data_IF_315363841286
#
_entry.id   IF_315363841286
#
_cell.length_a   1.000
_cell.length_b   1.000
_cell.length_c   1.000
_cell.angle_alpha   90.00
_cell.angle_beta   90.00
_cell.angle_gamma   90.00
#
_symmetry.space_group_name_H-M   'P 1'
#
loop_
_entity.id
_entity.type
_entity.pdbx_description
1 polymer ?
#
# COMPACT_ATOMS: atom_id res chain seq x y z
N UNK A 1 9.83 9.25 -24.44
CA UNK A 1 9.02 10.39 -23.79
C UNK A 1 10.11 11.14 -24.34
N UNK A 2 9.68 12.84 -25.27
CA UNK A 2 10.60 13.90 -25.04
C UNK A 2 11.48 14.34 -24.03
N UNK A 3 12.01 14.99 -24.06
CA UNK A 3 12.60 15.76 -23.07
C UNK A 3 11.59 17.08 -22.45
N UNK A 4 10.76 17.52 -23.44
CA UNK A 4 9.47 18.27 -22.84
C UNK A 4 8.40 17.85 -21.96
N UNK A 5 7.90 16.04 -22.38
CA UNK A 5 7.47 15.69 -21.58
C UNK A 5 8.19 15.25 -20.60
N UNK A 6 8.93 15.28 -19.95
CA UNK A 6 10.21 14.21 -18.66
C UNK A 6 10.05 15.80 -18.23
N UNK A 7 10.17 16.89 -18.82
CA UNK A 7 9.95 18.17 -17.67
C UNK A 7 8.75 18.06 -17.36
N UNK A 8 7.75 18.32 -18.04
CA UNK A 8 6.55 18.16 -17.38
C UNK A 8 5.96 17.47 -16.47
N UNK A 9 6.50 16.00 -16.57
CA UNK A 9 6.48 15.24 -15.22
C UNK A 9 7.57 15.42 -14.40
N UNK A 10 8.99 16.08 -14.32
CA UNK A 10 9.31 16.24 -12.88
C UNK A 10 8.49 17.51 -12.93
N UNK A 11 7.97 18.53 -13.03
CA UNK A 11 7.59 20.08 -12.60
C UNK A 11 5.95 19.14 -11.69
N UNK A 12 5.10 18.61 -12.69
CA UNK A 12 4.20 18.21 -11.82
C UNK A 12 4.48 16.98 -10.55
N UNK A 13 5.65 16.53 -10.36
CA UNK A 13 6.29 15.88 -9.51
C UNK A 13 7.16 16.52 -8.01
N UNK A 14 7.15 18.05 -8.56
CA UNK A 14 8.09 19.01 -7.71
C UNK A 14 9.70 18.89 -7.87
N UNK A 15 9.54 18.26 -9.00
CA UNK A 15 11.14 18.13 -9.35
C UNK A 15 12.03 18.82 -10.45
N UNK A 16 13.42 19.21 -10.28
CA UNK A 16 13.54 19.86 -11.70
C UNK A 16 14.11 18.20 -12.66
N UNK A 17 14.28 18.68 -13.77
CA UNK A 17 14.70 17.48 -14.88
C UNK A 17 15.73 16.96 -15.09
N UNK A 18 16.78 17.92 -14.69
CA UNK A 18 18.24 17.16 -14.11
C UNK A 18 18.40 16.41 -12.87
N UNK A 19 17.36 16.29 -11.55
CA UNK A 19 17.35 15.82 -10.58
C UNK A 19 17.16 14.02 -11.23
N UNK A 20 16.68 13.96 -12.34
CA UNK A 20 16.51 12.43 -13.05
C UNK A 20 17.49 11.96 -13.92
N UNK A 21 18.30 13.05 -14.03
CA UNK A 21 19.60 12.96 -14.77
C UNK A 21 20.80 12.08 -13.91
N UNK A 22 20.84 13.24 -13.00
CA UNK A 22 21.56 12.80 -11.50
C UNK A 22 22.22 11.60 -11.22
N UNK A 23 23.39 11.18 -11.31
CA UNK A 23 24.02 9.88 -10.98
C UNK A 23 24.03 9.83 -9.22
N UNK A 24 23.60 8.26 -8.92
CA UNK A 24 23.69 7.64 -7.93
C UNK A 24 24.22 8.81 -6.86
N UNK A 25 25.38 9.37 -7.15
CA UNK A 25 26.46 9.49 -6.32
C UNK A 25 25.61 11.23 -5.46
N UNK A 26 24.93 12.15 -6.17
CA UNK A 26 24.31 13.30 -5.71
C UNK A 26 22.71 12.59 -4.36
N UNK A 27 22.32 11.65 -4.99
CA UNK A 27 21.14 11.04 -4.03
C UNK A 27 21.71 11.14 -2.43
N UNK A 28 22.88 11.18 -1.90
CA UNK A 28 23.53 10.77 -0.79
C UNK A 28 22.86 12.34 0.26
N UNK A 29 23.08 13.49 0.11
CA UNK A 29 22.73 14.25 0.60
C UNK A 29 21.25 14.92 0.57
N UNK A 30 20.20 14.24 0.25
CA UNK A 30 18.91 14.49 0.46
C UNK A 30 18.72 13.88 2.27
N UNK A 31 18.47 14.40 2.71
CA UNK A 31 17.59 14.60 4.38
C UNK A 31 17.27 13.09 4.12
N UNK A 32 17.72 11.82 4.43
CA UNK A 32 17.09 10.34 4.64
C UNK A 32 16.20 10.92 6.16
N UNK A 33 14.83 10.86 6.04
CA UNK A 33 13.78 11.02 6.87
C UNK A 33 13.69 9.84 7.74
N UNK A 34 14.84 9.79 8.69
CA UNK A 34 15.34 9.24 9.63
C UNK A 34 13.63 8.82 10.29
N UNK A 35 12.63 8.93 10.12
CA UNK A 35 11.60 8.37 10.15
C UNK A 35 10.72 6.97 10.29
N UNK A 36 11.07 6.07 11.04
CA UNK A 36 9.59 5.16 10.66
C UNK A 36 8.68 5.61 10.40
N UNK A 37 7.46 5.15 9.82
CA UNK A 37 6.61 5.10 9.54
C UNK A 37 5.77 3.54 10.08
N UNK A 38 4.14 3.59 10.50
CA UNK A 38 3.27 2.40 11.01
C UNK A 38 2.75 2.22 9.98
N UNK A 39 3.31 1.28 8.43
CA UNK A 39 2.31 1.60 8.02
C UNK A 39 1.19 -0.31 7.93
N UNK A 40 -0.07 -0.20 7.79
CA UNK A 40 -0.90 -1.03 7.49
C UNK A 40 -1.64 -1.47 6.15
N UNK A 41 -1.46 -2.74 5.47
CA UNK A 41 -1.81 -3.20 4.75
C UNK A 41 -2.80 -4.07 4.43
N UNK A 42 -4.01 -3.92 4.11
CA UNK A 42 -5.31 -4.25 3.95
C UNK A 42 -5.42 -5.20 2.85
N UNK A 43 -5.43 -6.60 2.60
CA UNK A 43 -5.05 -7.86 1.68
C UNK A 43 -3.42 -8.31 1.51
N UNK A 44 -3.54 -9.80 1.17
CA UNK A 44 -1.98 -10.02 0.97
C UNK A 44 -1.66 -10.86 -0.54
N UNK A 45 -2.48 -10.26 -1.39
CA UNK A 45 -2.84 -11.00 -2.95
C UNK A 45 -1.36 -10.24 -3.21
N UNK A 46 -0.94 -10.29 -4.84
CA UNK A 46 0.11 -9.61 -5.09
C UNK A 46 0.50 -8.59 -5.03
N UNK A 47 -0.78 -7.30 -5.17
CA UNK A 47 -0.38 -6.16 -5.02
C UNK A 47 -0.41 -5.69 -3.26
N UNK A 48 -1.02 -5.95 -2.51
CA UNK A 48 -0.79 -5.80 -0.89
C UNK A 48 0.95 -6.28 -0.39
N UNK A 49 1.02 -7.70 -0.62
CA UNK A 49 2.25 -8.52 0.17
C UNK A 49 3.49 -7.73 -0.81
N UNK A 50 3.45 -7.49 -2.43
CA UNK A 50 4.68 -6.63 -2.93
C UNK A 50 4.84 -5.59 -2.14
N UNK A 51 3.64 -4.61 -1.67
CA UNK A 51 3.83 -3.08 -1.28
C UNK A 51 4.33 -3.42 0.30
N UNK A 52 3.81 -4.64 0.98
CA UNK A 52 4.20 -4.30 2.40
C UNK A 52 5.90 -5.10 2.40
N UNK A 53 6.06 -5.93 1.47
CA UNK A 53 7.33 -6.61 1.39
C UNK A 53 8.43 -5.31 1.34
N UNK A 54 8.38 -4.46 -0.11
CA UNK A 54 8.78 -3.36 0.15
C UNK A 54 9.07 -2.30 0.97
N UNK A 55 8.03 -2.04 1.16
CA UNK A 55 7.76 -1.03 2.44
C UNK A 55 9.04 -1.16 3.73
N UNK A 56 8.24 -2.62 4.16
CA UNK A 56 8.96 -2.96 5.20
C UNK A 56 10.38 -2.93 5.29
N UNK A 57 11.27 -3.35 4.37
CA UNK A 57 12.13 -2.67 4.85
C UNK A 57 12.92 -1.47 5.44
N UNK A 58 12.26 -0.97 5.53
CA UNK A 58 12.65 1.05 6.37
C UNK A 58 11.60 1.46 7.08
N UNK A 59 10.19 0.34 6.98
CA UNK A 59 8.79 1.23 8.37
C UNK A 59 8.55 -0.44 8.86
N UNK A 60 8.01 -0.23 9.74
CA UNK A 60 6.89 -0.79 10.86
C UNK A 60 5.93 -1.11 9.74
N UNK A 61 5.51 -2.33 9.31
CA UNK A 61 4.61 -2.71 8.65
C UNK A 61 4.05 -3.89 9.04
N UNK A 62 2.48 -3.91 9.05
CA UNK A 62 1.49 -4.77 9.65
C UNK A 62 0.63 -5.18 8.46
N UNK A 63 0.65 -6.38 7.74
CA UNK A 63 0.72 -7.10 6.66
C UNK A 63 -1.76 -7.56 7.08
N UNK A 64 -2.76 -7.22 7.00
CA UNK A 64 -3.60 -7.88 7.47
C UNK A 64 -4.05 -8.59 6.01
N UNK A 65 -5.11 -9.69 6.91
CA UNK A 65 -5.90 -10.33 5.63
C UNK A 65 -6.72 -11.70 6.90
N UNK A 66 -7.67 -11.51 5.93
CA UNK A 66 -8.90 -12.77 6.47
C UNK A 66 -8.91 -14.11 6.13
N UNK A 67 -7.42 -15.00 5.80
CA UNK A 67 -7.21 -16.56 5.85
C UNK A 67 -5.97 -16.31 6.30
N UNK A 68 -6.46 -17.24 7.65
CA UNK A 68 -5.64 -17.86 8.58
C UNK A 68 -4.22 -18.36 8.02
N UNK A 69 -4.61 -19.02 6.78
CA UNK A 69 -3.03 -19.58 6.45
C UNK A 69 -2.39 -18.47 5.83
N UNK A 70 -2.35 -17.55 5.21
CA UNK A 70 -1.57 -16.49 4.58
C UNK A 70 -0.67 -15.86 5.58
N UNK A 71 -1.74 -15.48 6.88
CA UNK A 71 -1.32 -15.01 7.71
C UNK A 71 0.15 -15.48 8.40
N UNK A 72 -0.25 -17.18 8.88
CA UNK A 72 0.89 -17.72 9.46
C UNK A 72 1.66 -18.11 8.47
N UNK A 73 1.48 -18.15 7.05
CA UNK A 73 3.26 -18.16 5.91
C UNK A 73 3.66 -16.90 6.09
N UNK A 74 3.40 -15.71 6.11
CA UNK A 74 3.86 -14.63 6.02
C UNK A 74 4.93 -14.29 7.44
N UNK A 75 4.47 -14.49 8.56
CA UNK A 75 4.69 -14.88 9.56
C UNK A 75 6.22 -15.52 9.92
N UNK A 76 6.01 -16.68 9.26
CA UNK A 76 6.73 -17.87 9.19
C UNK A 76 8.16 -17.35 7.90
N UNK A 77 8.10 -16.42 7.10
CA UNK A 77 8.57 -15.40 6.37
C UNK A 77 8.36 -16.36 5.03
N UNK A 78 7.50 -17.06 4.57
CA UNK A 78 6.99 -17.33 3.31
C UNK A 78 6.05 -17.02 3.13
N UNK A 79 5.51 -17.14 1.43
CA UNK A 79 5.09 -15.93 0.54
C UNK A 79 3.73 -17.16 0.75
N UNK A 80 2.59 -16.46 0.91
CA UNK A 80 1.61 -17.62 0.04
C UNK A 80 0.88 -17.17 -1.29
N UNK A 81 2.04 -16.58 -1.99
CA UNK A 81 1.81 -16.44 -3.47
C UNK A 81 3.06 -16.71 -4.25
N UNK A 82 2.81 -17.36 -5.41
CA UNK A 82 3.88 -17.61 -6.68
C UNK A 82 4.54 -16.49 -6.89
N UNK A 83 5.80 -16.02 -6.58
CA UNK A 83 6.43 -14.49 -6.71
C UNK A 83 7.87 -14.66 -6.34
N UNK A 84 8.73 -15.44 -7.30
CA UNK A 84 10.07 -15.49 -6.99
C UNK A 84 10.80 -14.34 -5.95
N UNK A 85 10.48 -12.76 -6.26
CA UNK A 85 11.24 -12.08 -5.49
C UNK A 85 10.08 -11.60 -4.01
N UNK A 86 9.13 -11.75 -4.10
CA UNK A 86 8.24 -12.38 -2.40
C UNK A 86 9.27 -13.23 -2.04
N UNK A 87 8.86 -14.30 -2.58
CA UNK A 87 9.98 -15.19 -1.77
C UNK A 87 11.60 -15.09 -1.20
N UNK A 88 12.07 -14.42 -2.34
CA UNK A 88 13.47 -14.02 -1.73
C UNK A 88 13.71 -12.90 -0.90
N UNK A 89 12.68 -12.12 -0.82
CA UNK A 89 13.06 -11.20 0.10
C UNK A 89 12.21 -11.38 1.04
N UNK A 90 11.22 -11.96 1.39
CA UNK A 90 10.64 -12.67 2.76
C UNK A 90 12.06 -14.28 3.27
N UNK A 91 12.51 -14.23 2.62
CA UNK A 91 13.50 -15.15 3.16
C UNK A 91 15.04 -14.48 3.77
N UNK A 92 15.27 -13.46 2.77
CA UNK A 92 16.40 -13.44 3.06
C UNK A 92 17.02 -11.28 3.33
N UNK A 93 16.01 -11.19 3.00
CA UNK A 93 15.76 -9.63 3.68
C UNK A 93 15.58 -9.01 5.47
N UNK A 94 15.82 -8.67 5.88
CA UNK A 94 15.71 -8.00 6.95
C UNK A 94 14.22 -7.03 6.88
N UNK A 95 13.04 -7.62 6.96
CA UNK A 95 11.90 -6.95 7.06
C UNK A 95 11.30 -6.71 8.34
N UNK A 96 10.81 -5.82 8.87
CA UNK A 96 9.58 -5.09 9.69
C UNK A 96 8.25 -5.51 9.40
N UNK A 97 8.15 -6.57 9.03
CA UNK A 97 6.79 -7.61 8.83
C UNK A 97 6.31 -8.41 9.76
N UNK A 98 4.85 -7.72 9.79
CA UNK A 98 4.14 -8.75 10.50
C UNK A 98 3.10 -9.05 9.88
N UNK A 99 1.80 -10.06 10.46
CA UNK A 99 0.82 -10.33 9.34
C UNK A 99 -0.51 -10.62 10.57
N UNK A 100 -1.58 -10.19 10.43
CA UNK A 100 -2.62 -10.55 11.52
C UNK A 100 -3.78 -10.32 10.84
N UNK A 101 -4.89 -11.47 11.42
CA UNK A 101 -6.39 -11.17 11.29
C UNK A 101 -7.45 -10.12 11.50
N UNK A 102 -6.47 -9.52 12.86
CA UNK A 102 -7.05 -8.35 13.45
C UNK A 102 -6.53 -6.73 12.92
N UNK A 103 -7.49 -7.08 11.54
CA UNK A 103 -7.40 -5.24 11.06
C UNK A 103 -7.66 -3.80 12.48
N UNK A 104 -8.68 -4.45 13.19
CA UNK A 104 -8.84 -3.02 14.18
C UNK A 104 -7.68 -2.78 14.87
N UNK A 105 -6.71 -3.79 15.67
CA UNK A 105 -5.64 -3.51 15.62
C UNK A 105 -4.30 -3.21 14.95
N UNK A 106 -4.39 -3.59 13.76
CA UNK A 106 -3.51 -2.84 12.30
C UNK A 106 -3.80 -1.33 12.78
N UNK A 107 -4.40 -1.13 12.67
CA UNK A 107 -5.30 0.00 11.80
C UNK A 107 -5.13 1.39 13.04
N UNK A 108 -5.49 0.96 13.83
CA UNK A 108 -5.42 1.78 15.38
C UNK A 108 -4.16 2.48 15.56
N UNK A 109 -3.15 2.42 15.39
CA UNK A 109 -1.54 3.34 15.55
C UNK A 109 -0.80 3.30 13.92
N UNK A 110 -1.81 3.29 12.83
CA UNK A 110 -1.29 3.35 11.49
C UNK A 110 -1.18 4.30 10.85
N UNK A 111 0.02 5.14 10.90
CA UNK A 111 0.27 6.53 9.54
C UNK A 111 -0.12 6.17 8.51
N UNK A 112 0.01 5.16 7.81
CA UNK A 112 -0.78 5.05 6.33
C UNK A 112 -1.49 3.74 6.69
N UNK A 113 -2.54 3.54 5.83
CA UNK A 113 -3.06 2.26 5.25
C UNK A 113 -3.71 2.19 3.88
N UNK A 114 -3.13 1.47 3.86
CA UNK A 114 -2.63 1.01 1.89
C UNK A 114 -3.83 -0.21 2.06
N UNK A 115 -5.15 -0.03 0.95
CA UNK A 115 -6.00 -0.44 1.00
C UNK A 115 -5.96 -1.53 -0.77
N UNK A 116 -5.25 -2.86 -0.44
CA UNK A 116 -5.23 -3.98 -1.71
C UNK A 116 -5.87 -5.01 -1.65
N UNK A 117 -7.11 -4.67 -0.45
CA UNK A 117 -8.62 -5.57 -0.73
C UNK A 117 -8.89 -6.38 -2.12
N UNK A 118 -9.91 -7.25 -2.76
CA UNK A 118 -9.83 -7.56 -3.62
C UNK A 118 -11.09 -6.56 -4.23
N UNK A 119 -11.70 -6.85 -5.31
CA UNK A 119 -12.50 -6.16 -6.41
C UNK A 119 -13.23 -7.10 -6.94
N UNK A 120 -13.94 -7.40 -7.37
CA UNK A 120 -14.90 -8.00 -8.40
C UNK A 120 -15.70 -7.43 -9.53
N UNK A 121 -15.02 -7.15 -11.00
CA UNK A 121 -16.06 -6.75 -11.87
C UNK A 121 -17.43 -7.96 -12.15
N UNK A 122 -18.44 -7.44 -12.29
CA UNK A 122 -19.75 -8.40 -13.07
C UNK A 122 -19.66 -7.72 -14.13
N UNK A 123 -19.33 -8.20 -15.06
CA UNK A 123 -19.79 -8.11 -16.46
C UNK A 123 -21.10 -7.78 -17.11
N UNK A 124 -21.90 -8.54 -16.32
CA UNK A 124 -23.37 -8.75 -16.86
C UNK A 124 -23.81 -7.65 -16.19
N UNK A 125 -23.47 -6.87 -15.19
CA UNK A 125 -23.97 -5.93 -13.97
C UNK A 125 -23.43 -4.61 -14.26
N UNK A 126 -22.34 -4.83 -15.38
CA UNK A 126 -21.05 -3.43 -15.41
C UNK A 126 -21.27 -3.06 -14.21
N UNK A 127 -20.75 -3.49 -13.14
CA UNK A 127 -20.93 -3.53 -11.60
C UNK A 127 -19.39 -3.56 -10.85
N UNK A 128 -18.63 -3.14 -10.66
CA UNK A 128 -17.80 -3.34 -9.23
C UNK A 128 -17.85 -3.59 -8.25
N UNK A 129 -17.83 -4.38 -7.33
CA UNK A 129 -18.17 -4.72 -6.06
C UNK A 129 -16.60 -4.17 -5.31
N UNK A 130 -17.15 -3.02 -4.50
CA UNK A 130 -15.35 -2.32 -3.97
C UNK A 130 -16.25 -2.85 -2.46
N UNK A 131 -16.81 -3.57 -2.00
CA UNK A 131 -17.80 -3.88 -0.79
C UNK A 131 -16.64 -4.14 0.59
N UNK A 132 -15.76 -4.95 -0.20
CA UNK A 132 -14.41 -5.26 0.58
C UNK A 132 -13.48 -3.78 0.99
N UNK A 133 -13.23 -3.01 0.31
CA UNK A 133 -12.64 -2.00 0.08
C UNK A 133 -12.97 -1.21 1.11
N UNK A 134 -14.51 -0.67 0.97
CA UNK A 134 -15.74 -0.12 1.97
C UNK A 134 -15.47 -0.47 3.36
N UNK A 135 -15.19 -1.85 3.44
CA UNK A 135 -15.23 -2.11 4.88
C UNK A 135 -14.12 -2.18 5.34
N UNK A 136 -12.77 -1.98 4.81
CA UNK A 136 -11.59 -1.48 5.56
C UNK A 136 -11.65 0.19 5.42
N UNK A 137 -12.39 1.08 4.79
CA UNK A 137 -12.56 2.23 5.07
C UNK A 137 -13.22 2.54 6.38
N UNK A 138 -14.28 1.74 6.72
CA UNK A 138 -15.03 1.95 7.62
C UNK A 138 -14.70 1.51 8.70
N UNK A 139 -13.61 0.53 8.84
CA UNK A 139 -12.87 -0.02 10.16
C UNK A 139 -11.93 0.81 10.33
N UNK A 140 -11.48 1.61 9.35
CA UNK A 140 -10.33 2.23 9.58
C UNK A 140 -10.89 3.85 9.95
N UNK A 141 -11.23 4.20 9.81
CA UNK A 141 -12.48 5.50 10.31
C UNK A 141 -13.42 5.30 11.44
N UNK A 142 -13.53 4.25 12.20
CA UNK A 142 -13.91 3.82 13.06
C UNK A 142 -12.62 3.90 14.05
N UNK A 143 -11.25 3.36 14.14
CA UNK A 143 -10.69 3.43 15.25
C UNK A 143 -9.42 4.05 14.84
N UNK A 144 -9.40 4.48 13.52
CA UNK A 144 -8.03 5.54 13.73
C UNK A 144 -8.53 6.74 12.35
N UNK A 145 -9.30 7.72 12.57
CA UNK A 145 -9.76 8.25 11.06
C UNK A 145 -8.94 9.68 10.84
N UNK A 146 -7.67 9.51 11.27
CA UNK A 146 -6.49 10.61 11.43
C UNK A 146 -5.55 9.55 10.19
N UNK A 147 -5.16 8.34 9.84
CA UNK A 147 -5.24 7.71 9.18
C UNK A 147 -5.15 8.12 7.97
N UNK A 148 -3.65 8.58 7.14
CA UNK A 148 -4.00 8.34 5.61
C UNK A 148 -4.54 7.02 4.81
N UNK A 149 -5.64 6.98 4.19
CA UNK A 149 -5.98 5.41 3.53
C UNK A 149 -5.05 5.89 1.73
N UNK A 150 -4.91 4.69 1.26
CA UNK A 150 -4.16 4.67 0.02
C UNK A 150 -5.10 3.67 -1.07
N UNK A 151 -5.79 3.67 -1.71
CA UNK A 151 -6.77 2.93 -1.99
C UNK A 151 -5.91 2.56 -3.56
N UNK A 152 -4.83 1.44 -3.68
CA UNK A 152 -4.51 0.36 -4.64
C UNK A 152 -5.41 -0.59 -5.57
N UNK A 153 -6.31 -1.39 -4.69
CA UNK A 153 -7.30 -2.27 -5.04
C UNK A 153 -7.81 -1.10 -6.53
N UNK A 154 -8.22 -1.73 -7.61
CA UNK A 154 -8.64 -1.90 -9.20
C UNK A 154 -9.96 -1.12 -8.53
N UNK A 155 -10.58 0.15 -8.71
CA UNK A 155 -11.80 0.61 -8.95
C UNK A 155 -12.36 1.84 -9.69
N UNK A 156 -13.51 1.86 -10.11
CA UNK A 156 -13.96 2.79 -10.80
C UNK A 156 -13.57 3.86 -10.85
N UNK A 157 -13.91 4.49 -12.34
CA UNK A 157 -13.30 6.15 -12.32
C UNK A 157 -14.44 6.86 -11.55
N UNK A 158 -13.67 8.07 -10.83
CA UNK A 158 -14.52 8.51 -9.78
C UNK A 158 -14.74 8.04 -8.22
N UNK A 159 -14.21 6.63 -8.38
CA UNK A 159 -14.88 6.17 -6.87
C UNK A 159 -13.98 6.93 -5.52
N UNK A 160 -12.41 7.38 -5.84
CA UNK A 160 -12.38 7.97 -4.31
C UNK A 160 -13.05 9.32 -3.81
N UNK A 161 -13.38 9.92 -5.14
CA UNK A 161 -14.35 11.28 -5.44
C UNK A 161 -15.75 10.81 -4.81
N UNK A 162 -16.15 9.70 -4.67
CA UNK A 162 -17.26 9.41 -4.25
C UNK A 162 -17.14 9.24 -2.67
N UNK A 163 -15.96 8.60 -2.73
CA UNK A 163 -15.91 7.93 -0.57
C UNK A 163 -15.69 8.97 -0.19
N UNK A 164 -14.91 9.89 -0.67
CA UNK A 164 -14.11 10.88 -0.17
C UNK A 164 -15.97 11.49 0.34
N UNK A 165 -16.73 12.26 -0.40
CA UNK A 165 -17.92 12.79 -0.11
C UNK A 165 -18.82 11.69 0.49
N UNK A 166 -19.31 10.72 0.74
CA UNK A 166 -19.78 9.75 1.28
C UNK A 166 -19.39 9.40 2.84
N UNK A 167 -17.78 9.72 3.03
CA UNK A 167 -17.47 9.17 4.72
C UNK A 167 -16.84 10.79 4.94
N UNK A 168 -17.08 11.85 4.33
CA UNK A 168 -16.39 13.91 4.66
C UNK A 168 -15.04 13.49 5.18
N UNK A 169 -13.61 12.61 4.03
CA UNK A 169 -12.48 12.84 4.53
C UNK A 169 -12.18 13.62 3.27
N UNK A 170 -11.26 13.90 3.95
CA UNK A 170 -9.92 15.01 2.83
C UNK A 170 -9.41 14.39 2.05
#
# INVERSE_FOLDING_TARGET
PSIDQLQAIAEALGFEVTDLFEEENSIVNKPVLNKKYNIAVAGTGYVGLSIATLLSQHNHVTAVDIIPEKVELINNRKSPIQDDYIEMYLAEKELDLTATLDGEEAYKNADFVVIAAPTNYDSKKNFFDCSAVEAVIELVLKVNPDATMIIKSTIPVGYTASVRAKYNTK
#
